data_IF_446715181085
#
_entry.id   IF_446715181085
#
_cell.length_a   1.000
_cell.length_b   1.000
_cell.length_c   1.000
_cell.angle_alpha   90.00
_cell.angle_beta   90.00
_cell.angle_gamma   90.00
#
_symmetry.space_group_name_H-M   'P 1'
#
loop_
_entity.id
_entity.type
_entity.pdbx_description
1 polymer ?
#
# COMPACT_ATOMS: atom_id res chain seq x y z
N UNK A 1 -8.19 92.46 47.90
CA UNK A 1 -7.09 91.62 47.92
C UNK A 1 -7.32 90.31 48.01
N UNK A 2 -7.40 89.44 46.89
CA UNK A 2 -8.24 88.53 46.78
C UNK A 2 -6.80 87.53 46.27
N UNK A 3 -6.01 86.77 46.62
CA UNK A 3 -4.93 85.97 45.98
C UNK A 3 -5.45 84.51 45.47
N UNK A 4 -5.71 84.62 44.38
CA UNK A 4 -5.98 83.51 43.66
C UNK A 4 -4.51 82.43 43.48
N UNK A 5 -5.26 81.13 43.74
CA UNK A 5 -3.91 80.36 43.71
C UNK A 5 -3.95 79.39 42.80
N UNK A 6 -3.23 79.13 41.44
CA UNK A 6 -3.31 78.39 40.33
C UNK A 6 -2.89 77.07 40.63
N UNK A 7 -3.66 76.49 40.76
CA UNK A 7 -3.03 74.58 41.16
C UNK A 7 -2.54 74.28 40.17
N UNK A 8 -1.47 74.00 39.16
CA UNK A 8 -0.98 73.30 38.23
C UNK A 8 -1.08 71.99 37.93
N UNK A 9 -1.80 70.85 37.66
CA UNK A 9 -2.01 69.84 38.08
C UNK A 9 -1.01 68.91 36.63
N UNK A 10 0.05 68.61 37.10
CA UNK A 10 1.02 67.92 35.84
C UNK A 10 0.56 66.86 35.45
N UNK A 11 0.14 66.92 33.95
CA UNK A 11 -0.42 65.38 33.36
C UNK A 11 0.62 64.43 33.16
N UNK A 12 1.33 63.10 33.91
CA UNK A 12 2.40 62.62 33.97
C UNK A 12 1.85 61.39 33.08
N UNK A 13 2.00 61.70 31.54
CA UNK A 13 1.65 60.92 30.63
C UNK A 13 3.15 59.64 30.64
N UNK A 14 2.53 58.45 30.72
CA UNK A 14 3.50 56.85 30.78
C UNK A 14 3.48 56.76 29.42
N UNK A 15 4.71 56.43 28.76
CA UNK A 15 4.73 56.17 27.55
C UNK A 15 4.39 54.59 27.94
N UNK A 16 3.56 54.42 26.46
CA UNK A 16 3.13 52.23 26.85
C UNK A 16 3.67 52.34 25.86
N UNK A 17 4.59 51.11 25.97
CA UNK A 17 5.37 50.62 25.52
C UNK A 17 5.09 49.47 25.17
N UNK A 18 4.79 49.01 23.55
CA UNK A 18 3.97 48.00 22.71
C UNK A 18 5.03 47.08 22.49
N UNK A 19 4.86 45.87 22.77
CA UNK A 19 5.82 44.45 23.17
C UNK A 19 5.43 44.09 21.27
N UNK A 20 6.53 43.94 20.59
CA UNK A 20 5.92 42.69 19.64
C UNK A 20 5.98 41.42 19.88
N UNK A 21 4.58 40.99 20.41
CA UNK A 21 4.82 39.31 20.20
C UNK A 21 4.93 38.64 18.71
N UNK A 22 5.93 37.59 18.83
CA UNK A 22 6.09 36.88 17.40
C UNK A 22 5.51 35.30 17.34
N UNK A 23 4.70 35.26 16.82
CA UNK A 23 3.71 33.97 16.85
C UNK A 23 4.40 32.90 15.78
N UNK A 24 4.97 31.94 15.78
CA UNK A 24 5.54 31.06 14.92
C UNK A 24 4.58 29.64 14.79
N UNK A 25 3.68 29.89 13.41
CA UNK A 25 2.52 28.41 13.33
C UNK A 25 4.08 27.42 12.53
N UNK A 26 3.59 26.47 12.94
CA UNK A 26 4.65 25.19 11.98
C UNK A 26 3.26 24.28 11.78
N UNK A 27 3.10 23.79 10.27
CA UNK A 27 2.31 22.60 10.14
C UNK A 27 2.60 21.97 9.47
N UNK A 28 2.25 20.63 9.08
CA UNK A 28 2.84 19.81 7.90
C UNK A 28 1.84 19.08 6.95
N UNK A 29 1.56 19.55 5.95
CA UNK A 29 0.46 19.19 4.72
C UNK A 29 0.79 17.95 4.48
N UNK A 30 -0.21 17.60 4.79
CA UNK A 30 0.09 15.83 3.96
C UNK A 30 -1.18 15.22 3.52
N UNK A 31 -0.76 14.89 2.39
CA UNK A 31 -1.38 14.05 1.23
C UNK A 31 -2.32 12.66 1.60
N UNK A 32 -3.33 12.46 1.58
CA UNK A 32 -4.23 11.54 2.13
C UNK A 32 -3.82 10.38 0.93
N UNK A 33 -3.38 9.48 1.53
CA UNK A 33 -3.51 8.26 0.51
C UNK A 33 -4.32 7.73 -0.02
N UNK A 34 -4.72 7.10 -1.60
CA UNK A 34 -5.52 6.30 -1.86
C UNK A 34 -6.19 5.39 -0.94
N UNK A 35 -7.62 5.24 -0.71
CA UNK A 35 -8.09 4.16 -0.15
C UNK A 35 -8.47 2.99 -1.30
N UNK A 36 -7.84 1.64 -0.50
CA UNK A 36 -8.32 0.08 -0.94
C UNK A 36 -9.36 0.30 -0.72
N UNK A 37 -10.07 -0.60 -2.32
CA UNK A 37 -11.49 -0.83 -1.93
C UNK A 37 -11.91 -2.24 -1.09
N UNK A 38 -10.62 -2.63 -0.88
CA UNK A 38 -11.07 -4.12 0.32
C UNK A 38 -9.62 -4.30 0.69
N UNK A 39 -9.89 -4.26 1.73
CA UNK A 39 -8.37 -4.36 2.77
C UNK A 39 -8.22 -5.98 2.80
N UNK A 40 -9.06 -6.92 2.34
CA UNK A 40 -8.86 -8.71 2.28
C UNK A 40 -9.00 -9.00 1.08
N UNK A 41 -8.19 -9.96 0.81
CA UNK A 41 -9.02 -10.70 -0.81
C UNK A 41 -8.87 -12.11 -0.55
N UNK A 42 -9.94 -12.73 -0.67
CA UNK A 42 -9.40 -14.41 -0.91
C UNK A 42 -9.52 -14.86 -2.25
N UNK A 43 -8.65 -14.86 -2.67
CA UNK A 43 -8.72 -15.79 -4.01
C UNK A 43 -8.73 -17.35 -4.28
N UNK A 44 -9.29 -18.04 -4.57
CA UNK A 44 -9.35 -19.46 -4.83
C UNK A 44 -8.88 -20.04 -6.54
N UNK A 45 -8.06 -20.72 -5.84
CA UNK A 45 -6.91 -20.96 -7.20
C UNK A 45 -8.05 -22.22 -7.89
N UNK A 46 -8.69 -22.53 -7.17
CA UNK A 46 -9.56 -24.38 -7.52
C UNK A 46 -8.78 -25.46 -7.31
N UNK A 47 -9.25 -26.26 -7.62
CA UNK A 47 -8.72 -28.14 -7.69
C UNK A 47 -7.74 -28.09 -8.34
N UNK A 48 -6.84 -28.70 -7.57
CA UNK A 48 -5.85 -29.33 -8.84
C UNK A 48 -5.74 -30.30 -8.68
N UNK A 49 -5.83 -30.68 -10.07
CA UNK A 49 -5.97 -32.33 -10.36
C UNK A 49 -4.23 -33.32 -10.57
N UNK A 50 -3.54 -34.09 -9.78
CA UNK A 50 -2.20 -34.25 -10.25
C UNK A 50 -2.11 -35.11 -11.43
N UNK A 51 -3.42 -35.43 -12.02
CA UNK A 51 -3.21 -36.48 -13.13
C UNK A 51 -3.17 -35.20 -14.43
N UNK A 52 -3.41 -34.40 -14.36
CA UNK A 52 -3.58 -33.34 -15.20
C UNK A 52 -2.02 -32.36 -15.64
N UNK A 53 -0.85 -32.58 -14.35
CA UNK A 53 0.12 -31.76 -14.50
C UNK A 53 1.02 -32.59 -15.06
N UNK A 54 1.78 -32.11 -15.95
CA UNK A 54 3.29 -32.64 -16.48
C UNK A 54 3.83 -31.72 -15.80
N UNK A 55 5.35 -32.11 -15.31
CA UNK A 55 6.26 -31.84 -14.75
C UNK A 55 6.79 -30.64 -15.43
N UNK A 56 7.14 -29.17 -15.12
CA UNK A 56 6.66 -28.77 -13.89
C UNK A 56 5.22 -28.67 -13.51
N UNK A 57 4.47 -29.59 -12.93
CA UNK A 57 3.24 -29.34 -12.51
C UNK A 57 2.58 -27.75 -12.54
N UNK A 58 1.61 -27.04 -13.20
CA UNK A 58 1.37 -25.93 -12.56
C UNK A 58 -0.57 -25.86 -13.17
N UNK A 59 -1.10 -25.38 -12.02
CA UNK A 59 -2.43 -25.04 -12.07
C UNK A 59 -2.59 -23.78 -13.24
N UNK A 60 -4.16 -23.75 -13.81
CA UNK A 60 -4.06 -22.37 -14.33
C UNK A 60 -3.86 -20.93 -13.68
N UNK A 61 -3.69 -20.38 -14.64
CA UNK A 61 -4.02 -18.79 -14.00
C UNK A 61 -5.18 -18.41 -13.50
N UNK A 62 -5.27 -17.75 -12.24
CA UNK A 62 -6.46 -17.08 -11.55
C UNK A 62 -6.43 -15.91 -11.62
N UNK A 63 -7.15 -14.97 -12.47
CA UNK A 63 -6.86 -13.42 -12.33
C UNK A 63 -7.54 -12.76 -11.26
N UNK A 64 -7.00 -11.72 -10.69
CA UNK A 64 -7.87 -11.02 -9.59
C UNK A 64 -7.01 -9.38 -10.04
N UNK A 65 -8.17 -8.76 -9.52
CA UNK A 65 -7.84 -7.04 -9.21
C UNK A 65 -7.05 -6.57 -7.84
N UNK A 66 -6.71 -5.52 -7.61
CA UNK A 66 -6.76 -4.86 -6.20
C UNK A 66 -6.92 -3.50 -6.67
N UNK A 67 -8.21 -2.94 -6.28
CA UNK A 67 -8.46 -1.64 -6.65
C UNK A 67 -8.13 -0.53 -5.46
N UNK A 68 -7.78 0.81 -5.86
CA UNK A 68 -7.54 1.85 -5.38
C UNK A 68 -8.79 2.77 -5.69
N UNK A 69 -9.01 3.89 -4.75
CA UNK A 69 -10.12 4.44 -4.73
C UNK A 69 -9.64 5.66 -4.06
N UNK A 70 -10.88 6.51 -4.21
CA UNK A 70 -10.94 7.73 -3.50
C UNK A 70 -9.35 8.55 -3.79
N UNK A 71 -8.69 8.28 -4.53
CA UNK A 71 -6.89 8.85 -4.83
C UNK A 71 -7.22 10.53 -4.81
N UNK A 72 -6.27 10.90 -4.09
CA UNK A 72 -6.50 12.89 -4.10
C UNK A 72 -6.17 13.30 -5.90
N UNK A 73 -6.52 14.27 -6.11
CA UNK A 73 -5.92 14.61 -7.63
C UNK A 73 -4.35 14.93 -7.80
N UNK A 74 -3.89 15.62 -6.71
CA UNK A 74 -2.27 15.32 -6.61
C UNK A 74 -1.68 14.64 -6.53
N UNK A 75 -2.38 12.76 -6.63
CA UNK A 75 -1.43 11.58 -6.45
C UNK A 75 -1.62 11.10 -8.32
N UNK A 76 -0.24 11.20 -8.67
CA UNK A 76 -0.58 10.57 -9.87
C UNK A 76 0.30 9.30 -10.07
N UNK A 77 0.98 8.56 -9.55
CA UNK A 77 1.94 7.69 -9.14
C UNK A 77 1.69 6.90 -7.52
N UNK A 78 1.61 5.76 -7.99
CA UNK A 78 2.09 5.48 -6.12
C UNK A 78 2.69 3.89 -6.69
N UNK A 79 4.03 3.19 -5.91
CA UNK A 79 4.17 1.90 -5.49
C UNK A 79 3.23 1.05 -5.11
N UNK A 80 2.91 -0.36 -5.80
CA UNK A 80 2.55 -1.49 -4.88
C UNK A 80 3.65 -2.45 -4.86
N UNK A 81 3.55 -2.51 -3.23
CA UNK A 81 4.95 -3.68 -3.23
C UNK A 81 3.94 -4.55 -2.79
N UNK A 82 5.13 -5.69 -2.50
CA UNK A 82 4.59 -7.53 -2.59
C UNK A 82 5.64 -7.77 -1.26
N UNK A 83 4.60 -8.37 -0.28
CA UNK A 83 5.22 -9.20 0.74
C UNK A 83 4.87 -10.33 1.16
N UNK A 84 5.64 -11.51 1.64
CA UNK A 84 4.85 -12.75 2.06
C UNK A 84 6.35 -13.93 2.12
N UNK A 85 6.07 -14.81 2.64
CA UNK A 85 7.23 -15.66 2.82
C UNK A 85 7.77 -16.67 1.58
N UNK A 86 8.84 -16.09 1.01
CA UNK A 86 9.51 -16.71 -0.30
C UNK A 86 9.62 -18.13 0.46
N UNK A 87 9.68 -19.14 -0.90
CA UNK A 87 10.48 -20.71 -0.90
C UNK A 87 12.14 -20.41 -0.56
N UNK A 88 12.51 -21.54 0.08
CA UNK A 88 13.90 -21.52 0.66
C UNK A 88 14.34 -21.85 -0.76
N UNK A 89 14.05 -22.56 -1.77
CA UNK A 89 15.00 -23.47 -2.78
C UNK A 89 14.66 -22.31 -3.67
N UNK A 90 14.03 -21.24 -3.98
CA UNK A 90 13.36 -20.97 -5.42
C UNK A 90 12.35 -19.96 -4.84
N UNK A 91 13.50 -18.44 -4.74
CA UNK A 91 12.04 -17.32 -3.97
C UNK A 91 11.16 -16.46 -4.84
N UNK A 92 11.44 -16.97 -6.06
CA UNK A 92 10.51 -16.39 -7.02
C UNK A 92 9.15 -16.74 -7.12
N UNK A 93 8.87 -17.78 -5.94
CA UNK A 93 7.75 -18.29 -5.32
C UNK A 93 7.67 -18.31 -4.00
N UNK A 94 6.35 -18.33 -3.61
CA UNK A 94 5.96 -18.25 -2.13
C UNK A 94 5.64 -19.60 -1.46
N UNK A 95 5.41 -19.89 -0.24
CA UNK A 95 5.26 -21.24 0.64
C UNK A 95 4.03 -21.24 1.00
N UNK A 96 3.79 -23.03 0.11
CA UNK A 96 2.15 -23.38 1.07
C UNK A 96 2.61 -23.46 2.24
N UNK A 97 1.16 -22.79 3.35
CA UNK A 97 1.50 -23.22 4.38
C UNK A 97 0.18 -24.35 4.67
N UNK A 98 -0.55 -24.29 3.77
CA UNK A 98 -1.40 -25.76 3.62
C UNK A 98 -0.80 -27.44 4.15
N UNK A 99 -1.63 -28.08 4.03
CA UNK A 99 -1.26 -29.47 3.82
C UNK A 99 -0.49 -30.27 3.09
N UNK A 100 -0.87 -30.15 1.65
CA UNK A 100 0.29 -30.03 0.78
C UNK A 100 1.67 -29.49 0.70
N UNK A 101 2.56 -30.76 -0.26
CA UNK A 101 3.92 -30.39 0.26
C UNK A 101 4.51 -30.48 -1.37
N UNK A 102 5.53 -29.72 -1.42
CA UNK A 102 5.76 -29.30 -2.87
C UNK A 102 5.71 -28.87 -3.61
N UNK A 103 4.66 -27.68 -3.15
CA UNK A 103 3.36 -26.94 -4.07
C UNK A 103 3.75 -25.68 -3.69
N UNK A 104 3.40 -24.91 -4.71
CA UNK A 104 4.17 -23.16 -4.00
C UNK A 104 3.25 -22.35 -5.17
N UNK A 105 3.12 -21.23 -4.73
CA UNK A 105 2.91 -20.19 -4.67
C UNK A 105 3.36 -19.46 -6.16
N UNK A 106 2.48 -19.35 -7.18
CA UNK A 106 3.46 -17.82 -8.24
C UNK A 106 2.71 -16.67 -8.77
N UNK A 107 3.01 -15.97 -7.78
CA UNK A 107 1.97 -14.57 -8.40
C UNK A 107 3.11 -13.92 -9.39
N UNK A 108 2.18 -13.15 -10.67
CA UNK A 108 2.50 -12.35 -11.34
C UNK A 108 1.69 -11.27 -11.84
N UNK A 109 1.89 -10.26 -12.35
CA UNK A 109 1.04 -9.73 -13.30
C UNK A 109 0.59 -10.05 -14.31
N UNK A 110 -0.95 -9.32 -14.33
CA UNK A 110 -1.54 -10.35 -15.28
C UNK A 110 -1.61 -10.14 -16.88
N UNK A 111 -0.70 -8.84 -17.32
CA UNK A 111 -0.55 -8.74 -18.63
C UNK A 111 0.51 -9.16 -19.49
N UNK A 112 1.64 -9.53 -18.65
CA UNK A 112 3.01 -10.23 -19.40
C UNK A 112 3.27 -11.47 -18.38
N UNK A 113 2.53 -11.91 -17.33
CA UNK A 113 2.83 -12.83 -16.52
C UNK A 113 4.51 -12.59 -15.64
N UNK A 114 4.82 -11.11 -15.84
CA UNK A 114 5.83 -11.25 -15.10
C UNK A 114 5.67 -11.29 -14.16
N UNK A 115 7.22 -12.64 -12.74
CA UNK A 115 6.66 -13.15 -11.83
C UNK A 115 7.27 -11.91 -10.91
N UNK A 116 6.40 -11.83 -9.62
CA UNK A 116 6.58 -11.40 -8.63
C UNK A 116 6.79 -11.76 -7.12
N UNK A 117 8.23 -11.96 -6.98
CA UNK A 117 8.58 -11.99 -5.68
C UNK A 117 8.02 -11.44 -4.28
N UNK A 118 8.67 -12.05 -3.58
CA UNK A 118 9.00 -11.24 -2.44
C UNK A 118 9.98 -9.84 -2.57
N UNK A 119 8.93 -8.72 -1.84
CA UNK A 119 9.49 -7.20 -2.09
C UNK A 119 9.67 -7.04 -3.62
N UNK A 120 9.14 -7.42 -4.44
CA UNK A 120 9.07 -6.88 -5.91
C UNK A 120 7.95 -5.82 -5.68
N UNK A 121 8.17 -4.95 -6.17
CA UNK A 121 7.22 -3.28 -6.84
C UNK A 121 6.52 -3.32 -8.03
N UNK A 122 5.57 -2.90 -8.30
CA UNK A 122 4.88 -2.21 -9.21
C UNK A 122 4.47 -1.22 -9.72
N UNK A 123 4.67 -0.17 -10.19
CA UNK A 123 4.00 1.04 -10.83
C UNK A 123 3.16 1.80 -10.95
N UNK A 124 2.29 1.98 -9.71
CA UNK A 124 0.72 2.65 -10.18
C UNK A 124 0.56 3.52 -11.03
N UNK A 125 0.02 3.81 -12.29
CA UNK A 125 -0.44 5.16 -12.46
C UNK A 125 -1.82 5.23 -11.89
N UNK A 126 -2.00 6.82 -11.58
CA UNK A 126 -3.48 6.39 -10.74
C UNK A 126 -4.15 7.64 -12.27
N UNK A 127 -5.55 7.32 -12.48
CA UNK A 127 -5.88 8.26 -13.33
C UNK A 127 -6.97 9.14 -12.03
N UNK A 128 -6.38 10.58 -12.81
CA UNK A 128 -6.96 11.41 -12.59
C UNK A 128 -8.28 11.56 -12.41
N UNK A 129 -9.07 11.51 -13.81
CA UNK A 129 -10.45 11.61 -13.57
C UNK A 129 -11.32 10.92 -12.83
N UNK A 130 -11.14 9.65 -13.01
CA UNK A 130 -11.65 8.56 -12.23
C UNK A 130 -11.32 8.86 -10.85
N UNK A 131 -10.13 8.99 -9.94
CA UNK A 131 -9.43 9.15 -9.07
C UNK A 131 -9.27 7.90 -8.50
N UNK A 132 -8.67 6.83 -9.36
CA UNK A 132 -8.54 5.57 -9.20
C UNK A 132 -7.49 4.50 -9.69
N UNK A 133 -7.66 3.42 -9.49
CA UNK A 133 -6.26 2.90 -10.20
C UNK A 133 -6.86 1.13 -9.92
N UNK A 134 -6.15 0.18 -10.58
CA UNK A 134 -6.65 -1.20 -10.72
C UNK A 134 -5.06 -1.80 -11.06
N UNK A 135 -4.68 -2.30 -9.92
CA UNK A 135 -3.82 -3.15 -10.22
C UNK A 135 -4.22 -4.45 -10.40
N UNK A 136 -3.75 -5.51 -11.82
CA UNK A 136 -3.87 -6.58 -12.41
C UNK A 136 -3.00 -7.63 -12.31
N UNK A 137 -3.49 -8.52 -11.50
CA UNK A 137 -2.57 -9.88 -10.33
C UNK A 137 -2.95 -11.03 -11.18
N UNK A 138 -2.44 -12.02 -11.21
CA UNK A 138 -2.54 -13.32 -11.53
C UNK A 138 -1.86 -14.78 -10.49
N UNK A 139 -2.51 -15.37 -10.28
CA UNK A 139 -1.87 -16.80 -9.37
C UNK A 139 -2.23 -17.91 -9.62
N UNK A 140 -0.96 -18.74 -9.23
CA UNK A 140 -1.11 -20.06 -9.47
C UNK A 140 -0.49 -21.11 -8.96
N UNK A 141 -0.83 -22.09 -8.88
CA UNK A 141 -0.03 -22.64 -7.76
C UNK A 141 0.79 -23.90 -9.22
N UNK A 142 2.14 -23.85 -8.44
CA UNK A 142 3.33 -24.51 -9.20
C UNK A 142 4.21 -25.56 -8.63
N UNK A 143 5.02 -26.62 -8.94
CA UNK A 143 5.44 -27.57 -8.14
C UNK A 143 6.78 -27.51 -8.89
N UNK A 144 7.78 -27.57 -8.24
CA UNK A 144 9.09 -27.67 -8.89
C UNK A 144 9.61 -29.06 -8.42
N UNK A 145 8.66 -30.09 -7.87
CA UNK A 145 9.15 -31.06 -7.51
C UNK A 145 8.69 -32.34 -8.52
N UNK A 146 9.10 -33.09 -9.04
CA UNK A 146 8.09 -34.49 -9.57
C UNK A 146 7.22 -34.89 -9.07
N UNK A 147 6.90 -34.66 -7.72
CA UNK A 147 6.09 -35.39 -7.05
C UNK A 147 5.37 -34.26 -5.77
N UNK A 148 4.39 -33.84 -5.75
CA UNK A 148 3.83 -33.04 -4.43
C UNK A 148 2.23 -34.07 -3.87
N UNK A 149 1.99 -33.43 -2.67
CA UNK A 149 1.00 -34.66 -1.60
C UNK A 149 -0.02 -33.71 -2.03
N UNK A 150 -0.94 -34.37 -1.87
CA UNK A 150 -2.62 -34.31 -1.41
C UNK A 150 -2.96 -33.74 -0.45
N UNK A 151 -3.39 -32.69 -0.47
CA UNK A 151 -3.36 -31.39 0.49
C UNK A 151 -4.22 -30.36 0.47
N UNK A 152 -4.66 -29.56 1.37
CA UNK A 152 -4.64 -27.97 0.56
C UNK A 152 -3.90 -26.98 0.99
N UNK A 153 -3.69 -26.27 -0.03
CA UNK A 153 -3.24 -25.29 -0.21
C UNK A 153 -3.46 -24.04 -0.13
N UNK A 154 -2.79 -23.24 0.66
CA UNK A 154 -2.81 -22.05 1.57
C UNK A 154 -1.52 -21.02 1.28
N UNK A 155 -1.60 -19.87 1.06
CA UNK A 155 -0.36 -19.11 0.93
C UNK A 155 -0.65 -17.40 1.49
N UNK A 156 -0.14 -16.96 2.20
CA UNK A 156 -0.66 -15.42 2.81
C UNK A 156 0.45 -14.67 1.99
N UNK A 157 -0.18 -13.41 1.07
CA UNK A 157 0.62 -12.73 1.21
C UNK A 157 0.07 -11.00 1.37
N UNK A 158 0.88 -9.97 2.30
CA UNK A 158 0.87 -8.35 1.91
C UNK A 158 1.05 -7.41 0.98
N UNK A 159 0.43 -6.52 0.58
CA UNK A 159 0.19 -5.94 0.07
C UNK A 159 0.62 -4.46 0.50
N UNK A 160 1.39 -3.48 0.12
CA UNK A 160 1.55 -1.93 0.83
C UNK A 160 1.47 -1.33 -0.24
N UNK A 161 0.86 -0.16 0.11
CA UNK A 161 0.97 0.58 -1.00
C UNK A 161 2.21 2.20 -0.62
N UNK A 162 3.01 2.90 -1.27
CA UNK A 162 4.21 3.49 -1.13
C UNK A 162 3.92 4.78 -2.09
N UNK A 163 3.53 5.36 -1.47
CA UNK A 163 3.59 7.01 -2.23
C UNK A 163 5.02 7.96 -2.33
N UNK A 164 4.86 8.21 -3.40
CA UNK A 164 6.37 9.16 -3.69
C UNK A 164 6.32 10.66 -3.71
#
# INVERSE_FOLDING_TARGET
MKRILFSLLGLCTLPVMAENVNIYVHGNVVVMPCKVENTSYNVELGKINRWNYRNPAQSPWVDFSIKLVDCPVSTKNAKFSVSGAPDSTNNNYFVNTGSSTGSLLHLAQTNNKATLKNGSTIDVVINSTTKSAEIQLSARIVSLQPMFTLGNFKSHLEFTLIYP
#
